data_IF_301886798219
#
_entry.id   IF_301886798219
#
_cell.length_a   1.000
_cell.length_b   1.000
_cell.length_c   1.000
_cell.angle_alpha   90.00
_cell.angle_beta   90.00
_cell.angle_gamma   90.00
#
_symmetry.space_group_name_H-M   'P 1'
#
loop_
_entity.id
_entity.type
_entity.pdbx_description
1 polymer ?
#
# COMPACT_ATOMS: atom_id res chain seq x y z
N UNK A 1 -23.88 12.91 -9.50
CA UNK A 1 -22.71 13.59 -9.03
C UNK A 1 -22.56 14.79 -9.96
N UNK A 2 -22.40 16.03 -9.85
CA UNK A 2 -22.07 17.20 -10.68
C UNK A 2 -20.81 16.85 -10.99
N UNK A 3 -19.99 16.75 -12.13
CA UNK A 3 -18.51 16.53 -12.28
C UNK A 3 -17.82 17.88 -12.20
N UNK A 4 -18.16 18.00 -11.19
CA UNK A 4 -16.94 19.30 -11.45
C UNK A 4 -15.56 18.70 -10.45
N UNK A 5 -14.73 19.64 -11.45
CA UNK A 5 -13.31 19.34 -11.09
C UNK A 5 -12.58 19.76 -9.33
N UNK A 6 -11.98 19.26 -8.75
CA UNK A 6 -12.09 19.68 -6.99
C UNK A 6 -10.50 19.72 -6.52
N UNK A 7 -10.58 20.66 -5.74
CA UNK A 7 -8.83 20.54 -5.39
C UNK A 7 -9.59 20.73 -4.04
N UNK A 8 -8.29 19.43 -3.44
CA UNK A 8 -8.12 19.27 -2.15
C UNK A 8 -7.23 20.15 -1.04
N UNK A 9 -7.03 20.99 -0.12
CA UNK A 9 -6.98 21.52 0.76
C UNK A 9 -6.50 20.33 2.11
N UNK A 10 -5.31 20.57 2.56
CA UNK A 10 -4.98 19.48 4.05
C UNK A 10 -3.46 20.20 4.37
N UNK A 11 -4.09 20.92 5.32
CA UNK A 11 -2.97 21.62 5.97
C UNK A 11 -1.83 20.86 6.60
N UNK A 12 -2.39 20.18 7.03
CA UNK A 12 -1.48 18.69 7.93
C UNK A 12 -0.79 18.15 6.79
N UNK A 13 -1.08 18.12 5.36
CA UNK A 13 0.21 17.51 4.62
C UNK A 13 1.20 18.03 4.44
N UNK A 14 1.88 19.92 5.35
CA UNK A 14 3.14 19.91 5.01
C UNK A 14 3.60 19.67 6.64
N UNK A 15 3.34 19.03 7.60
CA UNK A 15 3.76 18.38 8.53
C UNK A 15 4.29 16.81 8.20
N UNK A 16 3.21 16.11 7.74
CA UNK A 16 3.78 14.98 7.47
C UNK A 16 4.32 14.67 6.28
N UNK A 17 4.67 15.45 5.19
CA UNK A 17 6.03 15.70 4.36
C UNK A 17 6.79 15.64 4.72
N UNK A 18 7.32 16.51 6.38
CA UNK A 18 8.30 16.49 6.86
C UNK A 18 8.91 15.21 7.34
N UNK A 19 7.53 14.85 8.31
CA UNK A 19 8.19 13.50 8.80
C UNK A 19 8.18 12.21 8.03
N UNK A 20 7.66 12.03 6.72
CA UNK A 20 7.71 11.19 5.73
C UNK A 20 8.82 11.65 5.00
N UNK A 21 9.54 12.45 5.14
CA UNK A 21 10.82 12.86 4.73
C UNK A 21 11.93 12.55 5.80
N UNK A 22 11.63 12.23 7.08
CA UNK A 22 12.81 12.37 7.75
C UNK A 22 12.86 10.73 7.91
N UNK A 23 11.82 9.85 7.67
CA UNK A 23 11.32 8.30 8.69
C UNK A 23 10.83 8.01 7.23
N UNK A 24 11.22 7.93 5.69
CA UNK A 24 10.69 7.39 4.92
C UNK A 24 11.57 5.76 5.23
N UNK A 25 12.97 5.66 6.02
CA UNK A 25 13.76 4.38 6.13
C UNK A 25 12.66 3.54 6.92
N UNK A 26 11.84 3.86 7.87
CA UNK A 26 10.71 2.86 8.60
C UNK A 26 10.32 2.18 7.91
N UNK A 27 9.21 2.78 6.60
CA UNK A 27 8.29 2.55 5.48
C UNK A 27 9.40 1.68 4.52
N UNK A 28 10.53 1.78 4.20
CA UNK A 28 11.22 1.15 3.78
C UNK A 28 11.78 -0.37 4.17
N UNK A 29 11.91 0.08 5.65
CA UNK A 29 12.16 -1.45 6.39
C UNK A 29 10.78 -1.79 6.52
N UNK A 30 9.54 -1.77 6.79
CA UNK A 30 8.03 -1.86 6.56
C UNK A 30 7.95 -3.04 5.56
N UNK A 31 8.29 -1.98 4.23
CA UNK A 31 8.07 -2.95 2.88
C UNK A 31 8.86 -4.47 2.63
N UNK A 32 10.01 -3.94 3.27
CA UNK A 32 10.79 -5.82 2.81
C UNK A 32 10.18 -6.30 4.03
N UNK A 33 9.78 -6.08 5.30
CA UNK A 33 9.17 -7.33 5.85
C UNK A 33 8.01 -7.91 4.99
N UNK A 34 7.01 -6.73 4.87
CA UNK A 34 6.22 -7.10 3.96
C UNK A 34 6.21 -8.41 2.59
N UNK A 35 7.86 -8.16 2.49
CA UNK A 35 8.07 -9.14 0.89
C UNK A 35 8.77 -10.05 1.53
N UNK A 36 9.59 -10.25 2.55
CA UNK A 36 10.20 -11.56 3.40
C UNK A 36 8.91 -12.23 3.71
N UNK A 37 7.79 -11.83 4.45
CA UNK A 37 6.49 -12.39 4.21
C UNK A 37 6.11 -13.30 3.13
N UNK A 38 5.80 -12.73 1.99
CA UNK A 38 5.33 -12.61 0.84
C UNK A 38 6.03 -14.11 0.09
N UNK A 39 7.93 -13.95 0.58
CA UNK A 39 8.78 -14.91 0.16
C UNK A 39 8.60 -16.36 0.79
N UNK A 40 8.38 -16.26 2.57
CA UNK A 40 7.65 -17.30 3.44
C UNK A 40 6.56 -18.15 2.73
N UNK A 41 5.73 -17.73 1.94
CA UNK A 41 4.37 -18.25 1.51
C UNK A 41 4.95 -18.81 0.10
N UNK A 42 5.48 -18.19 -0.34
CA UNK A 42 5.65 -18.36 -1.80
C UNK A 42 5.37 -19.65 -2.73
N UNK A 43 6.54 -20.31 -1.78
CA UNK A 43 6.64 -22.50 -2.46
C UNK A 43 5.18 -22.67 -1.06
N UNK A 44 4.26 -22.41 -0.70
CA UNK A 44 3.40 -23.17 0.24
C UNK A 44 2.48 -23.29 -0.87
N UNK A 45 2.26 -24.62 -1.38
CA UNK A 45 1.30 -25.20 -1.94
C UNK A 45 -0.24 -25.56 -1.76
N UNK A 46 -0.89 -26.23 -2.12
CA UNK A 46 -2.21 -27.04 -1.30
C UNK A 46 -1.46 -27.95 -1.09
N UNK A 47 -0.65 -28.47 -1.36
CA UNK A 47 -0.74 -29.86 -0.57
C UNK A 47 0.34 -29.63 1.11
N UNK A 48 0.65 -28.56 1.38
CA UNK A 48 1.43 -28.22 2.55
C UNK A 48 0.54 -28.21 3.59
N UNK A 49 0.66 -29.38 4.06
CA UNK A 49 -0.24 -29.05 5.87
C UNK A 49 0.72 -28.23 6.79
N UNK A 50 1.82 -27.68 7.02
CA UNK A 50 2.14 -26.80 8.07
C UNK A 50 2.25 -25.62 8.14
N UNK A 51 1.73 -25.20 8.54
CA UNK A 51 1.86 -23.48 8.32
C UNK A 51 3.11 -22.83 9.00
N UNK A 52 4.34 -22.08 8.07
CA UNK A 52 5.41 -21.39 8.53
C UNK A 52 5.50 -20.66 9.79
N UNK A 53 6.43 -20.68 11.05
CA UNK A 53 6.45 -20.00 11.67
C UNK A 53 7.03 -18.44 11.46
N UNK A 54 5.18 -17.65 11.56
CA UNK A 54 5.70 -15.82 11.13
C UNK A 54 5.58 -15.35 12.40
N UNK A 55 5.61 -15.94 13.75
CA UNK A 55 6.09 -15.02 14.73
C UNK A 55 6.69 -13.93 14.83
N UNK A 56 8.28 -14.36 14.64
CA UNK A 56 9.06 -13.33 14.55
C UNK A 56 9.01 -11.96 13.67
N UNK A 57 8.61 -12.09 12.50
CA UNK A 57 8.53 -11.10 11.17
C UNK A 57 7.05 -10.57 11.20
N UNK A 58 5.94 -11.51 12.10
CA UNK A 58 4.63 -10.38 12.66
C UNK A 58 4.95 -9.28 13.53
N UNK A 59 6.00 -9.71 14.74
CA UNK A 59 6.40 -9.06 15.95
C UNK A 59 6.85 -7.61 15.67
N UNK A 60 7.97 -7.77 14.49
CA UNK A 60 8.55 -6.48 13.78
C UNK A 60 8.22 -5.71 12.61
N UNK A 61 6.73 -6.48 12.14
CA UNK A 61 5.45 -5.63 11.18
C UNK A 61 5.16 -4.39 12.39
N UNK A 62 4.97 -5.38 13.68
CA UNK A 62 4.04 -4.38 14.54
C UNK A 62 4.24 -3.56 15.56
N UNK A 63 5.92 -3.66 15.09
CA UNK A 63 7.49 -3.15 16.29
C UNK A 63 7.04 -1.86 14.97
N UNK A 64 7.91 -2.36 13.54
CA UNK A 64 8.01 -0.95 13.20
C UNK A 64 6.69 -0.42 12.41
N UNK A 65 5.91 -0.58 12.51
CA UNK A 65 4.39 -0.02 12.41
C UNK A 65 3.84 1.19 13.44
N UNK A 66 4.25 0.42 14.75
CA UNK A 66 4.23 1.19 16.34
C UNK A 66 4.93 2.25 16.07
N UNK A 67 6.20 2.26 15.51
CA UNK A 67 7.65 3.22 15.75
C UNK A 67 7.28 4.21 14.71
N UNK A 68 6.47 4.18 13.44
CA UNK A 68 6.53 4.77 12.47
C UNK A 68 5.37 5.82 12.78
N UNK A 69 4.56 5.25 13.12
CA UNK A 69 3.20 5.59 13.70
C UNK A 69 2.78 6.94 14.55
N UNK A 70 3.83 6.33 15.68
CA UNK A 70 4.12 6.94 16.99
C UNK A 70 5.20 8.48 16.06
N UNK A 71 5.84 8.19 15.04
CA UNK A 71 6.47 9.48 14.48
C UNK A 71 5.88 10.71 13.86
N UNK A 72 4.21 10.64 13.71
CA UNK A 72 3.39 11.42 13.09
C UNK A 72 2.53 11.94 14.66
N UNK A 73 2.63 11.09 15.79
CA UNK A 73 1.69 11.46 16.91
C UNK A 73 1.16 10.32 17.63
N UNK A 74 0.05 10.37 18.60
CA UNK A 74 -0.20 9.17 19.18
C UNK A 74 -1.35 8.21 18.18
N UNK A 75 -1.84 9.26 17.18
CA UNK A 75 -2.90 8.79 16.58
C UNK A 75 -2.30 8.15 15.11
N UNK A 76 -1.12 8.31 14.88
CA UNK A 76 -0.27 7.85 13.43
C UNK A 76 -0.89 9.05 12.72
N UNK A 77 -0.17 8.62 11.53
CA UNK A 77 -0.65 10.05 10.52
C UNK A 77 -2.13 9.78 9.59
N UNK A 78 -2.30 10.65 9.39
CA UNK A 78 -3.71 10.89 8.23
C UNK A 78 -4.08 9.78 7.68
N UNK A 79 -2.39 9.59 6.54
CA UNK A 79 -2.81 9.21 5.58
C UNK A 79 -2.75 7.79 5.60
N UNK A 80 -2.12 7.17 6.71
CA UNK A 80 -1.87 5.85 6.65
C UNK A 80 -1.63 5.36 8.29
N UNK A 81 -1.68 3.82 8.70
CA UNK A 81 -1.00 2.87 9.64
C UNK A 81 0.22 1.87 9.26
N UNK A 82 1.39 2.08 9.10
CA UNK A 82 2.06 1.04 8.87
C UNK A 82 2.00 0.78 6.84
N UNK A 83 1.72 -0.07 6.51
CA UNK A 83 1.60 -0.32 5.38
C UNK A 83 0.12 -0.13 5.05
N UNK A 84 -1.21 0.19 5.91
CA UNK A 84 -1.97 0.21 5.26
C UNK A 84 -2.49 1.57 4.96
N UNK A 85 -3.01 2.65 4.07
CA UNK A 85 -3.92 3.61 4.17
C UNK A 85 -5.31 3.84 4.45
N UNK A 86 -5.41 5.08 5.31
CA UNK A 86 -6.49 5.46 6.17
C UNK A 86 -7.84 5.58 5.18
N UNK A 87 -9.49 5.69 5.62
CA UNK A 87 -10.12 6.00 4.74
C UNK A 87 -9.61 7.33 4.03
N UNK A 88 -9.71 8.21 5.15
CA UNK A 88 -9.10 9.49 4.58
C UNK A 88 -8.19 9.66 3.59
N UNK A 89 -7.55 9.12 3.32
CA UNK A 89 -6.18 8.47 1.91
C UNK A 89 -6.93 8.38 1.18
N UNK A 90 -7.70 6.90 1.05
CA UNK A 90 -8.57 6.43 -0.15
C UNK A 90 -9.74 7.38 -0.35
N UNK A 91 -10.39 8.42 0.38
CA UNK A 91 -11.13 8.68 -0.18
C UNK A 91 -10.51 10.54 -0.91
N UNK A 92 -9.29 11.20 -0.48
CA UNK A 92 -8.47 11.79 -1.46
C UNK A 92 -8.61 11.48 -2.64
N UNK A 93 -7.76 9.95 -2.52
CA UNK A 93 -7.30 9.83 -3.75
C UNK A 93 -8.33 9.33 -5.14
N UNK A 94 -9.82 9.18 -4.45
CA UNK A 94 -11.18 9.01 -5.36
C UNK A 94 -11.68 10.27 -5.78
N UNK A 95 -11.56 11.45 -5.21
CA UNK A 95 -12.42 11.92 -4.77
C UNK A 95 -11.81 13.50 -5.24
N UNK A 96 -10.87 13.84 -5.20
CA UNK A 96 -9.82 15.02 -5.30
C UNK A 96 -9.17 14.99 -6.60
N UNK A 97 -9.24 15.47 -7.61
CA UNK A 97 -8.62 15.59 -8.47
C UNK A 97 -6.90 16.27 -8.00
N UNK A 98 -6.76 17.13 -7.65
CA UNK A 98 -5.52 18.02 -7.08
C UNK A 98 -5.28 17.76 -5.76
N UNK A 99 -4.72 17.60 -4.88
CA UNK A 99 -4.52 18.13 -3.51
C UNK A 99 -2.85 18.94 -3.52
N UNK A 100 -3.34 19.78 -1.83
CA UNK A 100 -1.68 20.21 -2.08
C UNK A 100 -1.89 20.73 0.12
N UNK A 101 -0.98 20.84 0.42
CA UNK A 101 -0.87 21.63 1.72
C UNK A 101 -1.96 23.03 2.21
N UNK A 102 -1.73 23.77 1.07
CA UNK A 102 -2.42 24.93 0.44
C UNK A 102 -3.04 25.15 -1.26
N UNK A 103 -3.79 26.33 -1.30
CA UNK A 103 -4.07 26.75 -2.42
C UNK A 103 -3.35 27.23 -3.14
N UNK A 104 -2.71 28.05 -2.54
CA UNK A 104 -1.46 28.86 -2.89
C UNK A 104 -0.34 28.02 -3.81
N UNK A 105 -0.34 26.62 -3.41
CA UNK A 105 1.07 26.07 -4.57
C UNK A 105 0.13 26.28 -5.93
N UNK A 106 -0.87 26.53 -6.29
CA UNK A 106 -1.24 27.12 -7.68
C UNK A 106 -0.48 28.03 -8.19
N UNK A 107 0.26 29.34 -7.98
CA UNK A 107 0.29 30.69 -8.06
C UNK A 107 1.57 29.86 -8.92
N UNK A 108 2.22 29.05 -7.87
CA UNK A 108 3.33 27.80 -9.09
C UNK A 108 3.33 27.69 -10.42
N UNK A 109 2.17 27.36 -10.74
CA UNK A 109 2.05 26.91 -12.04
C UNK A 109 1.83 27.83 -12.96
N UNK A 110 1.72 28.42 -14.41
CA UNK A 110 1.02 28.74 -15.24
C UNK A 110 -0.29 28.72 -15.55
N UNK A 111 -1.64 29.38 -15.79
CA UNK A 111 -2.88 29.33 -16.28
C UNK A 111 -3.21 28.21 -17.38
N UNK A 112 -2.29 27.82 -18.24
CA UNK A 112 -2.23 26.93 -19.30
C UNK A 112 -0.94 25.55 -18.58
N UNK A 113 -1.38 25.65 -17.76
CA UNK A 113 -0.75 23.95 -17.29
C UNK A 113 -1.48 22.50 -17.08
N UNK A 114 -0.97 21.59 -17.35
CA UNK A 114 -1.47 20.71 -17.78
C UNK A 114 -1.22 19.39 -16.48
N UNK A 115 -2.15 19.35 -15.37
CA UNK A 115 -1.50 18.53 -14.53
C UNK A 115 -1.78 17.00 -14.76
N UNK A 116 -0.79 16.04 -14.54
CA UNK A 116 -1.20 14.73 -15.30
C UNK A 116 -0.95 13.58 -14.23
N UNK A 117 -1.92 11.97 -14.18
CA UNK A 117 -1.08 11.40 -13.33
C UNK A 117 -0.91 10.19 -14.12
N UNK A 118 -0.15 9.30 -13.41
CA UNK A 118 -0.24 7.26 -14.58
C UNK A 118 -0.98 7.25 -14.67
N UNK A 119 -1.29 6.28 -15.99
CA UNK A 119 -2.49 5.54 -16.03
C UNK A 119 -2.38 4.52 -14.62
N UNK A 120 -3.78 3.93 -14.02
CA UNK A 120 -3.65 3.32 -13.62
C UNK A 120 -3.99 1.74 -13.97
N UNK A 121 -3.12 0.79 -14.32
CA UNK A 121 -3.14 -0.03 -14.81
C UNK A 121 -4.25 -1.32 -13.81
N UNK A 122 -5.15 -2.07 -14.27
CA UNK A 122 -4.84 -3.46 -13.89
C UNK A 122 -4.01 -4.50 -13.57
N UNK A 123 -4.32 -5.14 -12.69
CA UNK A 123 -3.29 -6.58 -12.50
C UNK A 123 -3.04 -7.38 -13.68
N UNK A 124 -3.84 -7.37 -14.55
CA UNK A 124 -3.79 -8.42 -15.57
C UNK A 124 -2.91 -7.25 -16.64
N UNK A 125 -2.85 -6.17 -16.51
CA UNK A 125 -2.14 -5.08 -17.70
C UNK A 125 -0.58 -4.95 -17.35
N UNK A 126 -0.23 -4.97 -15.92
CA UNK A 126 1.32 -4.88 -15.76
C UNK A 126 1.75 -6.11 -15.81
N UNK A 127 1.15 -7.31 -16.02
CA UNK A 127 2.07 -8.93 -15.92
C UNK A 127 2.52 -8.94 -17.58
N UNK A 128 1.99 -8.24 -18.55
CA UNK A 128 2.30 -7.77 -20.13
C UNK A 128 3.24 -7.12 -20.12
N UNK A 129 5.00 -7.08 -20.27
CA UNK A 129 5.68 -6.51 -20.81
C UNK A 129 5.33 -6.25 -22.22
N UNK A 130 4.51 -4.96 -22.80
CA UNK A 130 4.87 -4.34 -23.76
C UNK A 130 6.14 -4.22 -24.16
N UNK A 131 6.90 -4.73 -25.13
CA UNK A 131 8.09 -4.42 -25.98
C UNK A 131 7.48 -3.26 -26.46
N UNK A 132 7.98 -1.57 -25.60
CA UNK A 132 7.57 -0.13 -26.32
C UNK A 132 9.20 -0.51 -27.58
N UNK A 133 8.90 -0.80 -28.41
CA UNK A 133 9.70 0.02 -29.51
C UNK A 133 8.99 1.14 -29.88
N UNK A 134 8.74 1.95 -29.47
CA UNK A 134 8.95 3.73 -29.58
C UNK A 134 10.08 3.66 -29.69
N UNK A 135 10.45 3.49 -31.46
CA UNK A 135 11.40 4.44 -31.92
C UNK A 135 10.46 5.69 -31.85
N UNK A 136 11.04 7.25 -32.57
CA UNK A 136 10.11 8.09 -32.07
C UNK A 136 10.07 9.19 -30.89
N UNK A 137 10.88 9.63 -30.45
CA UNK A 137 11.24 10.87 -29.84
C UNK A 137 12.76 11.22 -29.55
N UNK A 138 13.09 11.06 -30.49
CA UNK A 138 14.49 11.94 -30.42
C UNK A 138 13.87 13.09 -31.35
N UNK A 139 13.51 14.24 -30.65
CA UNK A 139 14.17 16.13 -30.27
C UNK A 139 12.88 16.59 -29.30
N UNK A 140 13.37 17.05 -28.22
CA UNK A 140 13.59 18.00 -27.15
C UNK A 140 13.96 17.61 -26.22
N UNK A 141 15.54 17.73 -26.19
CA UNK A 141 16.45 18.50 -25.09
C UNK A 141 16.40 19.40 -24.67
N UNK A 142 16.16 20.30 -23.54
CA UNK A 142 17.05 21.03 -23.09
C UNK A 142 16.71 20.78 -21.51
N UNK A 143 17.56 20.52 -20.63
CA UNK A 143 17.76 20.82 -19.62
C UNK A 143 16.63 20.82 -17.99
N UNK A 144 16.82 20.28 -17.25
CA UNK A 144 17.21 20.36 -15.60
C UNK A 144 17.84 18.75 -15.19
N UNK A 145 18.61 18.59 -14.17
CA UNK A 145 19.13 17.69 -13.15
C UNK A 145 18.09 16.89 -12.90
N UNK A 146 18.96 15.49 -12.98
CA UNK A 146 18.65 14.61 -12.04
C UNK A 146 18.78 14.64 -10.47
N UNK A 147 17.50 14.32 -10.20
CA UNK A 147 17.17 13.47 -8.65
C UNK A 147 17.14 12.12 -8.59
N UNK A 148 17.94 11.03 -8.77
CA UNK A 148 17.72 9.76 -8.84
C UNK A 148 16.92 9.07 -7.56
N UNK A 149 15.63 8.49 -7.62
CA UNK A 149 15.27 7.67 -6.51
C UNK A 149 14.98 6.59 -7.09
N UNK A 150 15.64 5.79 -7.01
CA UNK A 150 15.53 4.22 -6.99
C UNK A 150 14.17 3.28 -6.37
N UNK A 151 13.14 3.13 -7.33
CA UNK A 151 12.63 2.34 -6.81
C UNK A 151 12.52 1.08 -8.04
N UNK A 152 13.27 0.42 -7.13
CA UNK A 152 13.41 -1.10 -7.65
C UNK A 152 12.47 -2.07 -7.53
N UNK A 153 11.92 -2.09 -8.52
CA UNK A 153 10.57 -2.77 -9.39
C UNK A 153 11.28 -4.71 -9.39
N UNK A 154 12.08 -5.09 -8.89
CA UNK A 154 12.64 -6.57 -9.55
C UNK A 154 11.17 -6.59 -9.33
N UNK A 155 9.99 -7.04 -10.40
CA UNK A 155 9.40 -8.09 -10.36
C UNK A 155 10.19 -9.48 -10.87
N UNK A 156 10.00 -10.31 -9.99
CA UNK A 156 10.28 -11.84 -10.16
C UNK A 156 9.54 -12.35 -11.89
N UNK A 157 10.32 -12.60 -12.99
CA UNK A 157 10.41 -13.08 -13.86
C UNK A 157 10.07 -14.72 -13.81
N UNK A 158 8.37 -15.28 -13.54
CA UNK A 158 8.34 -16.48 -13.49
C UNK A 158 8.30 -16.96 -15.23
N UNK A 159 9.30 -18.00 -15.48
CA UNK A 159 8.77 -18.19 -16.51
C UNK A 159 7.93 -18.88 -17.01
N UNK A 160 7.22 -18.45 -18.34
CA UNK A 160 6.05 -18.86 -19.04
C UNK A 160 6.07 -20.14 -19.33
N UNK A 161 5.55 -21.15 -18.17
CA UNK A 161 5.33 -22.41 -18.39
C UNK A 161 3.72 -22.21 -18.92
N UNK A 162 3.28 -22.87 -20.37
CA UNK A 162 2.21 -22.69 -21.03
C UNK A 162 1.19 -23.12 -20.58
N UNK A 163 0.80 -22.46 -19.81
CA UNK A 163 -1.08 -22.91 -19.09
C UNK A 163 -1.96 -22.05 -18.85
N UNK A 164 -2.63 -21.91 -20.11
CA UNK A 164 -3.51 -20.74 -19.89
C UNK A 164 -4.96 -20.86 -19.23
N UNK A 165 -4.59 -22.13 -18.45
CA UNK A 165 -5.92 -21.87 -17.45
C UNK A 165 -5.82 -23.46 -16.39
N UNK A 166 -6.02 -22.97 -15.27
CA UNK A 166 -5.72 -23.75 -14.30
C UNK A 166 -7.01 -24.79 -14.07
N UNK A 167 -7.20 -26.28 -14.25
CA UNK A 167 -8.36 -26.93 -14.28
C UNK A 167 -8.97 -26.91 -13.12
N UNK A 168 -10.61 -26.95 -13.76
CA UNK A 168 -11.41 -27.17 -12.67
C UNK A 168 -11.80 -27.69 -11.29
N UNK A 169 -11.32 -27.09 -10.15
CA UNK A 169 -11.25 -28.22 -8.68
C UNK A 169 -12.15 -28.58 -8.88
N UNK A 170 -12.38 -30.50 -8.65
CA UNK A 170 -13.25 -31.38 -8.74
C UNK A 170 -13.82 -31.76 -7.46
N UNK A 171 -13.24 -30.84 -6.26
CA UNK A 171 -13.65 -30.92 -4.64
C UNK A 171 -13.64 -29.80 -4.07
N UNK A 172 -14.79 -29.98 -3.66
CA UNK A 172 -15.25 -28.59 -2.96
C UNK A 172 -14.72 -28.68 -1.47
N UNK A 173 -13.92 -28.04 -0.98
CA UNK A 173 -13.06 -27.48 0.19
C UNK A 173 -13.52 -26.30 0.97
N UNK A 174 -15.03 -26.49 1.22
CA UNK A 174 -15.25 -25.45 2.15
C UNK A 174 -15.13 -25.77 3.65
N UNK A 175 -13.71 -25.47 3.96
CA UNK A 175 -13.19 -24.55 5.48
C UNK A 175 -14.23 -23.67 5.85
N UNK A 176 -15.11 -24.18 7.15
CA UNK A 176 -16.04 -23.40 7.59
C UNK A 176 -15.29 -22.67 8.76
N UNK A 177 -14.90 -20.73 8.66
CA UNK A 177 -14.44 -20.71 9.31
C UNK A 177 -15.36 -19.81 10.73
N UNK A 178 -15.03 -20.95 11.33
CA UNK A 178 -15.94 -20.76 13.03
C UNK A 178 -14.94 -19.81 14.18
N UNK A 179 -14.15 -18.92 13.38
CA UNK A 179 -13.24 -18.32 14.57
C UNK A 179 -13.72 -17.26 14.99
N UNK A 180 -15.31 -17.25 15.46
CA UNK A 180 -16.37 -15.73 15.77
C UNK A 180 -16.79 -16.60 17.34
N UNK A 181 -16.32 -16.79 18.26
CA UNK A 181 -17.34 -16.58 19.21
C UNK A 181 -16.26 -15.81 20.55
N UNK A 182 -16.85 -14.67 20.83
CA UNK A 182 -16.09 -13.45 21.70
C UNK A 182 -16.78 -14.68 23.37
N UNK A 183 -16.20 -15.16 24.00
CA UNK A 183 -17.11 -15.43 25.39
C UNK A 183 -15.99 -15.07 26.36
N UNK A 184 -16.64 -13.51 26.52
CA UNK A 184 -16.12 -12.21 27.27
C UNK A 184 -17.12 -12.96 28.60
N UNK A 185 -16.37 -14.17 29.67
CA UNK A 185 -17.51 -14.21 30.57
C UNK A 185 -16.90 -13.61 32.13
N UNK A 186 -17.47 -12.90 32.61
CA UNK A 186 -17.04 -11.87 33.79
C UNK A 186 -17.63 -12.94 35.05
N UNK A 187 -15.82 -13.44 35.10
CA UNK A 187 -16.15 -13.96 36.77
C UNK A 187 -15.76 -12.16 37.97
N UNK A 188 -17.22 -12.18 38.19
CA UNK A 188 -17.45 -11.72 39.51
C UNK A 188 -17.75 -12.40 40.46
N UNK A 189 -17.37 -12.82 41.53
CA UNK A 189 -17.06 -13.23 42.91
C UNK A 189 -18.22 -12.74 43.23
N UNK A 190 -19.45 -13.05 44.37
CA UNK A 190 -19.86 -12.83 45.16
C UNK A 190 -20.67 -13.65 45.95
N UNK A 191 -19.94 -13.89 46.88
CA UNK A 191 -20.03 -15.12 48.44
C UNK A 191 -21.59 -14.47 49.15
N UNK A 192 -22.52 -15.73 49.24
CA UNK A 192 -22.82 -15.91 50.70
C UNK A 192 -23.83 -17.14 51.15
N UNK A 193 -23.70 -17.65 51.69
CA UNK A 193 -23.76 -18.76 52.63
C UNK A 193 -25.20 -18.65 53.90
N UNK A 194 -26.28 -19.26 53.09
CA UNK A 194 -27.18 -19.55 55.01
C UNK A 194 -28.45 -20.96 54.16
#
# INVERSE_FOLDING_TARGET
>A
MRGWRTFLVVPELDQELHVWTDKCHLFDELQKLDVMLGELYKNLDSSTKEKPDISQVRNSIREVTHKMDLAYGMMGSVFRSGSRQTFFSSQVVRYADLYAATFLNLIYYPFSYMFRAPPMLMPHESTVAHEKKSAIETRRSTLIEDVDGLVNNKCCVLNSTNQLRPEMPKIVTHTHDEDYSDEESDNKSEEKTV
#
